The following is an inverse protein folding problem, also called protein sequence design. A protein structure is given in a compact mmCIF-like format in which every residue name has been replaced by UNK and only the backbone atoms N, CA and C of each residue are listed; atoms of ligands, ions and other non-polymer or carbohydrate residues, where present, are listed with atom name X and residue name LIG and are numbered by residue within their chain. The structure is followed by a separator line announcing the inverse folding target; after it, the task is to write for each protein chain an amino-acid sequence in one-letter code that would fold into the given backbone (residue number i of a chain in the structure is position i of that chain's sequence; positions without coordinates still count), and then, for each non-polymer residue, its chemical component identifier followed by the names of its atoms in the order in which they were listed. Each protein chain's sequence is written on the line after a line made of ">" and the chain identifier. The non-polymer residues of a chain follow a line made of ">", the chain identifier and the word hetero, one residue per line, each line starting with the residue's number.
data_IF_276144785750
#
_entry.id   IF_276144785750
#
_cell.length_a   1.000
_cell.length_b   1.000
_cell.length_c   1.000
_cell.angle_alpha   90.00
_cell.angle_beta   90.00
_cell.angle_gamma   90.00
#
_symmetry.space_group_name_H-M   'P 1'
#
loop_
_entity.id
_entity.type
_entity.pdbx_description
1 polymer ?
#
# COMPACT_ATOMS: atom_id res chain seq x y z
N UNK A 1 -89.88 -30.87 54.18
CA UNK A 1 -89.33 -31.52 54.11
C UNK A 1 -88.33 -31.90 52.77
N UNK A 2 -86.55 -31.27 53.25
CA UNK A 2 -86.24 -30.94 51.78
C UNK A 2 -84.99 -32.54 52.00
N UNK A 3 -84.87 -33.10 50.98
CA UNK A 3 -83.54 -33.99 50.28
C UNK A 3 -82.48 -33.35 49.90
N UNK A 4 -81.06 -33.87 50.01
CA UNK A 4 -79.97 -33.02 49.40
C UNK A 4 -79.54 -33.59 48.32
N UNK A 5 -79.67 -32.94 47.21
CA UNK A 5 -78.40 -33.60 45.94
C UNK A 5 -77.30 -31.92 45.61
N UNK A 6 -76.37 -32.93 45.59
CA UNK A 6 -74.70 -32.32 45.70
C UNK A 6 -74.43 -31.26 44.46
N UNK A 7 -73.99 -30.19 45.11
CA UNK A 7 -72.97 -29.22 44.27
C UNK A 7 -71.75 -29.72 43.43
N UNK A 8 -71.31 -30.22 42.33
CA UNK A 8 -70.10 -30.58 42.07
C UNK A 8 -69.06 -29.13 41.87
N UNK A 9 -68.18 -29.05 42.00
CA UNK A 9 -67.41 -27.45 41.86
C UNK A 9 -66.51 -27.97 40.38
N UNK A 10 -66.28 -26.30 39.67
CA UNK A 10 -65.35 -26.53 38.37
C UNK A 10 -64.26 -26.76 39.03
N UNK A 11 -63.49 -27.66 37.90
CA UNK A 11 -61.75 -27.74 38.05
C UNK A 11 -61.37 -26.22 37.43
N UNK A 12 -59.98 -25.87 38.40
CA UNK A 12 -59.18 -24.68 37.34
C UNK A 12 -58.17 -25.63 37.38
N UNK A 13 -57.90 -25.14 35.52
CA UNK A 13 -57.09 -25.24 35.25
C UNK A 13 -56.11 -24.37 35.08
N UNK A 14 -54.65 -25.32 35.09
CA UNK A 14 -53.33 -24.89 35.75
C UNK A 14 -52.53 -24.50 34.33
N UNK A 15 -52.33 -23.22 34.27
CA UNK A 15 -51.71 -23.16 33.08
C UNK A 15 -49.84 -22.77 33.15
N UNK A 16 -49.14 -23.77 32.95
CA UNK A 16 -47.62 -23.74 33.05
C UNK A 16 -47.29 -22.35 31.75
N UNK A 17 -46.55 -21.30 32.37
CA UNK A 17 -46.09 -20.35 31.72
C UNK A 17 -44.10 -20.99 31.71
N UNK A 18 -43.79 -21.53 30.05
CA UNK A 18 -42.59 -22.17 30.13
C UNK A 18 -41.94 -20.91 29.71
N UNK A 19 -41.19 -20.44 30.39
CA UNK A 19 -40.11 -18.75 29.78
C UNK A 19 -38.80 -19.76 28.78
N UNK A 20 -39.26 -19.66 28.14
CA UNK A 20 -37.70 -19.59 26.89
C UNK A 20 -36.65 -18.73 27.11
N UNK A 21 -35.47 -18.64 28.25
CA UNK A 21 -34.64 -18.57 28.18
C UNK A 21 -33.77 -18.33 26.77
N UNK A 22 -34.01 -17.59 25.37
CA UNK A 22 -32.71 -17.65 24.17
C UNK A 22 -31.83 -17.19 24.55
N UNK A 23 -30.57 -17.72 25.34
CA UNK A 23 -29.19 -17.04 25.22
C UNK A 23 -29.42 -16.65 23.98
N UNK A 24 -29.23 -15.48 23.49
CA UNK A 24 -28.34 -15.02 22.62
C UNK A 24 -27.43 -14.66 22.88
N UNK A 25 -26.58 -15.41 22.16
CA UNK A 25 -24.85 -15.59 21.79
C UNK A 25 -24.91 -14.73 21.11
N UNK A 26 -24.40 -13.11 21.85
CA UNK A 26 -24.17 -12.05 21.15
C UNK A 26 -22.51 -12.72 20.87
N UNK A 27 -22.45 -12.43 19.23
CA UNK A 27 -21.39 -12.76 19.06
C UNK A 27 -21.15 -11.05 18.55
N UNK A 28 -20.08 -10.77 19.76
CA UNK A 28 -19.23 -9.57 19.18
C UNK A 28 -19.18 -9.03 17.77
N UNK A 29 -19.17 -8.50 17.42
CA UNK A 29 -18.63 -7.98 15.50
C UNK A 29 -17.40 -8.30 16.27
N UNK A 30 -16.46 -9.01 15.46
CA UNK A 30 -14.44 -8.81 15.44
C UNK A 30 -14.81 -7.28 15.88
N UNK A 31 -14.13 -6.66 16.04
CA UNK A 31 -13.38 -5.42 16.22
C UNK A 31 -11.79 -5.54 14.77
N UNK A 32 -12.33 -4.87 13.79
CA UNK A 32 -11.80 -4.86 12.89
C UNK A 32 -10.44 -4.31 13.22
N UNK A 33 -9.22 -5.02 13.16
CA UNK A 33 -8.06 -5.15 13.35
C UNK A 33 -6.49 -4.54 12.16
N UNK A 34 -5.93 -3.84 12.68
CA UNK A 34 -5.50 -3.11 11.85
C UNK A 34 -3.95 -4.01 11.84
N UNK A 35 -2.90 -4.45 10.53
CA UNK A 35 -2.15 -4.62 10.64
C UNK A 35 -0.81 -3.73 9.84
N UNK A 36 0.51 -3.55 9.76
CA UNK A 36 1.61 -3.64 9.56
C UNK A 36 2.80 -4.34 8.92
N UNK A 37 2.74 -4.33 7.78
CA UNK A 37 3.63 -4.96 7.35
C UNK A 37 5.05 -4.62 6.91
N UNK A 38 6.10 -4.95 7.11
CA UNK A 38 7.28 -4.02 6.80
C UNK A 38 8.31 -4.63 6.41
N UNK A 39 8.47 -4.79 4.78
CA UNK A 39 9.76 -5.65 4.10
C UNK A 39 11.12 -5.11 4.12
N UNK A 40 11.63 -6.22 4.98
CA UNK A 40 13.06 -6.14 5.03
C UNK A 40 14.29 -6.90 4.39
N UNK A 41 15.01 -5.92 3.27
CA UNK A 41 15.78 -6.44 2.27
C UNK A 41 17.09 -7.36 2.54
N UNK A 42 17.56 -6.71 3.79
CA UNK A 42 19.12 -7.88 4.32
C UNK A 42 18.59 -8.75 4.94
N UNK A 43 17.57 -9.01 5.59
CA UNK A 43 17.27 -10.33 6.69
C UNK A 43 16.49 -10.99 5.83
N UNK A 44 15.88 -10.70 4.71
CA UNK A 44 14.93 -11.65 3.95
C UNK A 44 14.06 -11.67 4.67
N UNK A 45 12.78 -10.84 5.05
CA UNK A 45 11.63 -10.98 5.89
C UNK A 45 11.00 -10.26 6.03
N UNK A 46 9.83 -10.26 6.15
CA UNK A 46 8.56 -9.29 6.96
C UNK A 46 8.57 -8.91 8.21
N UNK A 47 8.59 -8.36 8.84
CA UNK A 47 7.81 -8.06 10.23
C UNK A 47 6.57 -7.74 9.70
N UNK A 48 5.61 -8.50 10.93
CA UNK A 48 4.26 -7.81 11.28
C UNK A 48 3.98 -7.88 12.74
N UNK A 49 2.80 -6.13 12.50
CA UNK A 49 2.96 -5.37 13.56
C UNK A 49 1.26 -5.10 13.76
N UNK A 50 0.76 -5.43 14.71
CA UNK A 50 -0.48 -5.10 14.83
C UNK A 50 -0.70 -3.39 15.22
N UNK A 51 -1.61 -2.65 14.87
CA UNK A 51 -1.65 -1.12 14.97
C UNK A 51 -2.42 -1.67 16.51
N UNK A 52 -2.60 -0.71 17.43
CA UNK A 52 -4.11 -0.39 18.28
C UNK A 52 -4.69 1.05 17.59
N UNK A 53 -5.39 0.72 18.35
CA UNK A 53 -6.38 2.43 18.55
C UNK A 53 -5.25 3.51 18.56
N UNK A 54 -4.55 3.82 19.90
CA UNK A 54 -3.55 4.00 20.23
C UNK A 54 -2.29 4.62 19.56
N UNK A 55 -2.12 4.01 18.23
CA UNK A 55 -1.11 4.39 17.65
C UNK A 55 0.25 3.53 17.88
N UNK A 56 -0.28 2.40 19.02
CA UNK A 56 0.79 1.63 19.67
C UNK A 56 0.93 0.40 18.92
N UNK A 57 2.22 -0.37 18.04
CA UNK A 57 2.68 -1.15 17.18
C UNK A 57 2.70 -2.42 18.26
N UNK A 58 2.21 -3.54 18.36
CA UNK A 58 2.67 -5.02 19.02
C UNK A 58 3.33 -5.49 17.90
N UNK A 59 4.44 -6.31 17.92
CA UNK A 59 4.92 -7.33 17.11
C UNK A 59 4.02 -8.64 17.11
N UNK A 60 3.97 -9.14 15.62
CA UNK A 60 3.32 -9.93 15.69
C UNK A 60 3.74 -11.33 15.22
N UNK A 61 4.61 -11.18 13.94
CA UNK A 61 5.37 -11.88 13.66
C UNK A 61 6.84 -11.83 12.99
N UNK A 62 8.08 -12.25 12.69
CA UNK A 62 8.74 -12.08 11.35
C UNK A 62 8.80 -13.59 10.46
N UNK A 63 8.31 -13.06 9.82
CA UNK A 63 8.19 -14.07 8.45
C UNK A 63 9.51 -14.15 7.55
N UNK A 64 9.99 -14.86 7.52
CA UNK A 64 11.56 -15.47 6.50
C UNK A 64 10.96 -15.56 5.08
N UNK A 65 11.69 -15.23 4.47
CA UNK A 65 11.38 -15.67 2.56
C UNK A 65 11.80 -17.24 2.63
N UNK A 66 11.16 -18.21 2.22
CA UNK A 66 11.67 -19.34 1.49
C UNK A 66 12.55 -19.16 0.01
N UNK A 67 13.07 -19.88 0.00
CA UNK A 67 14.18 -20.38 -1.03
C UNK A 67 14.44 -19.21 -1.47
N UNK A 68 15.15 -18.28 -0.53
CA UNK A 68 15.67 -16.48 -0.92
C UNK A 68 17.06 -17.07 0.23
N UNK A 69 18.49 -17.24 -0.56
CA UNK A 69 19.78 -17.21 0.39
C UNK A 69 20.36 -15.80 -0.10
N UNK A 70 20.16 -14.91 -1.04
CA UNK A 70 20.77 -14.23 -1.01
C UNK A 70 20.11 -12.70 -0.37
N UNK A 71 20.41 -11.63 0.05
CA UNK A 71 19.56 -10.69 0.31
C UNK A 71 19.28 -9.67 -1.23
N UNK A 72 18.38 -8.86 -1.28
CA UNK A 72 18.19 -7.98 -2.08
C UNK A 72 17.86 -6.73 -1.64
N UNK A 73 18.54 -6.30 -2.48
CA UNK A 73 18.39 -4.36 -2.22
C UNK A 73 17.10 -3.79 -1.95
N UNK A 74 15.77 -4.29 -2.14
CA UNK A 74 14.76 -3.87 -1.76
C UNK A 74 13.45 -4.73 -1.34
N UNK A 75 12.79 -4.89 -1.05
CA UNK A 75 11.53 -5.39 -0.89
C UNK A 75 10.53 -4.93 -1.47
N UNK A 76 9.78 -4.87 -2.30
CA UNK A 76 8.62 -4.55 -2.76
C UNK A 76 7.43 -5.77 -2.39
N UNK A 77 6.62 -4.67 -1.98
CA UNK A 77 5.45 -5.63 -1.60
C UNK A 77 3.75 -5.31 -1.80
N UNK A 78 3.28 -6.17 -2.27
CA UNK A 78 1.78 -5.69 -2.49
C UNK A 78 0.93 -6.39 -1.68
N UNK A 79 -0.48 -5.81 -1.94
CA UNK A 79 -1.48 -7.28 -0.89
C UNK A 79 -2.81 -7.25 -2.05
N UNK A 80 -3.05 -8.71 -2.20
CA UNK A 80 -4.25 -8.86 -3.35
C UNK A 80 -5.68 -8.08 -2.41
N UNK A 81 -6.47 -7.49 -3.53
CA UNK A 81 -7.69 -6.75 -3.26
C UNK A 81 -8.45 -7.74 -2.25
N UNK A 82 -8.43 -8.74 -2.30
CA UNK A 82 -9.39 -9.33 -1.68
C UNK A 82 -8.99 -9.43 0.09
N UNK A 83 -7.62 -9.46 0.25
CA UNK A 83 -6.88 -9.02 1.25
C UNK A 83 -6.03 -10.15 1.65
N UNK A 84 -6.22 -11.42 1.02
CA UNK A 84 -5.69 -12.37 0.78
C UNK A 84 -4.71 -13.13 1.47
N UNK A 85 -3.63 -12.21 0.44
CA UNK A 85 -2.28 -12.62 -0.07
C UNK A 85 -1.53 -11.53 -0.26
N UNK A 86 -0.29 -10.93 0.55
CA UNK A 86 0.82 -10.42 0.32
C UNK A 86 1.92 -11.55 -0.57
N UNK A 87 2.45 -10.39 -1.56
CA UNK A 87 3.19 -10.49 -2.48
C UNK A 87 3.99 -10.20 -1.98
N UNK A 88 5.72 -10.13 -1.95
CA UNK A 88 7.20 -9.47 -1.89
C UNK A 88 7.88 -9.87 -2.63
N UNK A 89 8.62 -9.29 -3.93
CA UNK A 89 9.57 -9.03 -4.96
C UNK A 89 10.85 -8.92 -4.43
N UNK A 90 11.88 -10.14 -4.82
CA UNK A 90 13.06 -10.61 -4.29
C UNK A 90 14.13 -10.07 -5.67
N UNK A 91 14.74 -8.93 -4.90
CA UNK A 91 15.92 -8.37 -5.77
C UNK A 91 17.19 -9.06 -5.60
N UNK A 92 17.61 -9.84 -5.60
CA UNK A 92 18.29 -10.92 -6.05
C UNK A 92 18.43 -12.02 -6.87
N UNK A 93 19.13 -12.52 -7.42
CA UNK A 93 18.96 -14.32 -7.90
C UNK A 93 18.71 -14.99 -6.96
N UNK A 94 17.79 -15.79 -7.72
CA UNK A 94 16.91 -16.24 -8.64
C UNK A 94 15.70 -15.16 -8.21
N UNK A 95 14.88 -14.20 -9.32
CA UNK A 95 14.62 -13.05 -9.34
C UNK A 95 13.06 -14.08 -9.29
N UNK A 96 12.53 -13.61 -7.70
CA UNK A 96 11.41 -14.60 -7.19
C UNK A 96 10.29 -13.31 -6.66
N UNK A 97 8.73 -13.69 -6.89
CA UNK A 97 7.86 -13.15 -6.14
C UNK A 97 7.65 -13.96 -4.73
N UNK A 98 7.72 -13.63 -3.68
CA UNK A 98 7.28 -14.72 -2.62
C UNK A 98 5.92 -14.40 -2.09
N UNK A 99 5.16 -15.40 -2.31
CA UNK A 99 3.65 -15.37 -1.83
C UNK A 99 3.41 -15.59 -0.51
N UNK A 100 2.30 -14.69 0.79
CA UNK A 100 1.91 -15.72 1.85
C UNK A 100 0.68 -15.63 1.72
N UNK A 101 -0.32 -16.59 2.28
CA UNK A 101 -1.62 -16.29 2.71
C UNK A 101 -1.59 -15.78 4.25
N UNK A 102 -2.11 -14.57 4.16
CA UNK A 102 -2.65 -13.56 5.52
C UNK A 102 -3.80 -14.27 6.47
N UNK A 103 -3.45 -14.66 7.31
CA UNK A 103 -4.59 -14.71 8.51
C UNK A 103 -5.45 -13.83 8.87
N UNK A 104 -6.59 -13.81 8.80
CA UNK A 104 -7.67 -12.57 8.68
C UNK A 104 -7.90 -12.77 10.16
N UNK A 105 -7.33 -13.29 11.16
CA UNK A 105 -8.06 -13.03 12.64
C UNK A 105 -6.35 -12.65 13.23
N UNK A 106 -5.37 -13.14 12.72
CA UNK A 106 -4.15 -12.81 13.75
C UNK A 106 -3.09 -12.26 12.45
N UNK A 107 -3.66 -11.62 11.22
CA UNK A 107 -2.39 -11.13 10.12
C UNK A 107 -1.15 -11.81 10.18
N UNK A 108 -1.30 -13.00 10.85
CA UNK A 108 -0.15 -13.60 10.29
C UNK A 108 0.68 -13.88 9.07
N UNK A 109 1.55 -14.78 8.36
CA UNK A 109 1.51 -14.81 7.03
C UNK A 109 2.16 -16.00 6.97
N UNK A 110 1.39 -16.43 5.88
CA UNK A 110 2.00 -18.38 5.97
C UNK A 110 2.55 -18.51 4.09
N UNK A 111 3.68 -18.81 4.31
CA UNK A 111 4.12 -19.24 2.82
C UNK A 111 3.56 -19.84 2.03
N UNK A 112 3.09 -19.26 0.74
CA UNK A 112 2.08 -20.57 0.17
C UNK A 112 3.06 -20.92 -1.61
N UNK A 113 3.63 -20.20 -1.50
CA UNK A 113 4.75 -19.95 -3.11
C UNK A 113 5.53 -19.14 -3.63
N UNK A 114 6.70 -19.35 -4.73
CA UNK A 114 7.31 -18.57 -5.02
C UNK A 114 6.96 -18.58 -6.67
N UNK A 115 6.51 -17.44 -7.45
CA UNK A 115 6.39 -17.28 -8.72
C UNK A 115 7.66 -16.37 -9.24
N UNK A 116 7.82 -16.92 -10.77
CA UNK A 116 9.16 -15.69 -11.28
C UNK A 116 9.00 -14.60 -11.41
N UNK A 117 9.90 -13.35 -11.40
CA UNK A 117 9.87 -12.55 -11.54
C UNK A 117 10.92 -12.22 -13.00
N UNK A 118 10.46 -11.25 -14.16
CA UNK A 118 11.47 -11.39 -15.31
C UNK A 118 12.84 -10.40 -15.06
N UNK A 119 13.26 -9.56 -13.99
CA UNK A 119 14.33 -8.91 -13.30
C UNK A 119 14.30 -8.94 -11.90
N UNK A 120 14.96 -8.16 -11.47
CA UNK A 120 15.05 -7.35 -10.13
C UNK A 120 14.43 -6.45 -10.45
N UNK A 121 12.56 -6.50 -9.63
CA UNK A 121 11.97 -5.52 -9.25
C UNK A 121 11.82 -4.47 -8.72
N UNK A 122 12.07 -3.35 -9.36
CA UNK A 122 12.08 -2.23 -7.91
C UNK A 122 10.35 -2.43 -7.52
N UNK A 123 9.45 -1.99 -8.16
CA UNK A 123 8.47 -2.16 -7.66
C UNK A 123 7.27 -3.26 -8.14
N UNK A 124 6.18 -3.13 -7.46
CA UNK A 124 5.26 -4.28 -7.87
C UNK A 124 3.79 -3.77 -7.25
N UNK A 125 2.59 -4.19 -8.10
CA UNK A 125 1.41 -3.61 -7.84
C UNK A 125 0.60 -4.76 -8.60
N UNK A 126 -0.80 -5.05 -7.51
CA UNK A 126 -1.49 -6.02 -8.06
C UNK A 126 -2.93 -5.13 -8.76
N UNK A 127 -3.32 -5.81 -9.83
CA UNK A 127 -4.58 -4.91 -10.64
C UNK A 127 -5.97 -5.14 -9.65
N UNK A 128 -6.65 -4.18 -9.89
CA UNK A 128 -7.98 -4.50 -9.21
C UNK A 128 -8.86 -5.80 -8.96
N UNK A 129 -8.38 -6.61 -9.94
CA UNK A 129 -9.65 -7.60 -9.76
C UNK A 129 -8.43 -8.84 -8.95
N UNK A 130 -6.99 -8.86 -8.76
CA UNK A 130 -6.09 -9.85 -8.26
C UNK A 130 -5.82 -10.81 -8.59
N UNK A 131 -5.95 -10.58 -10.50
CA UNK A 131 -5.58 -11.60 -10.94
C UNK A 131 -4.17 -11.18 -12.19
N UNK A 132 -3.82 -10.55 -11.70
CA UNK A 132 -2.32 -9.77 -12.40
C UNK A 132 -1.45 -9.19 -11.54
N UNK A 133 -0.45 -9.29 -11.50
CA UNK A 133 0.86 -8.46 -11.43
C UNK A 133 1.58 -7.83 -12.06
N UNK A 134 1.62 -6.54 -11.82
CA UNK A 134 1.97 -5.39 -12.46
C UNK A 134 3.51 -5.23 -12.00
N UNK A 135 4.74 -5.01 -12.49
CA UNK A 135 6.02 -4.87 -11.75
C UNK A 135 7.20 -4.42 -12.81
N UNK A 136 8.20 -3.33 -12.11
CA UNK A 136 8.82 -2.53 -12.75
C UNK A 136 10.49 -2.83 -12.27
N UNK A 137 11.25 -2.87 -13.52
CA UNK A 137 12.52 -3.22 -13.39
C UNK A 137 13.63 -2.06 -13.76
N UNK A 138 14.40 -1.76 -12.48
CA UNK A 138 14.94 -0.23 -12.87
C UNK A 138 16.11 -0.66 -13.39
N UNK A 139 16.83 -1.41 -13.05
CA UNK A 139 18.54 -2.09 -13.96
C UNK A 139 17.79 -2.67 -15.28
N UNK A 140 16.94 -3.04 -15.42
CA UNK A 140 16.12 -3.77 -16.44
C UNK A 140 15.48 -3.27 -17.79
N UNK A 141 15.51 -1.81 -17.81
CA UNK A 141 14.70 -1.20 -18.54
C UNK A 141 13.77 -1.42 -19.31
N UNK A 142 12.67 -2.08 -18.26
CA UNK A 142 11.77 -3.00 -18.48
C UNK A 142 10.23 -3.63 -17.54
N UNK A 143 9.09 -3.89 -17.63
CA UNK A 143 8.27 -3.63 -17.58
C UNK A 143 7.42 -5.08 -17.30
N UNK A 144 6.64 -5.44 -16.81
CA UNK A 144 6.29 -6.96 -16.88
C UNK A 144 4.70 -6.84 -16.11
N UNK A 145 4.30 -7.92 -16.96
CA UNK A 145 3.14 -8.51 -16.95
C UNK A 145 2.71 -9.87 -16.01
N UNK A 146 2.37 -10.23 -15.04
CA UNK A 146 2.46 -11.85 -14.36
C UNK A 146 0.86 -11.94 -13.80
N UNK A 147 0.46 -13.23 -14.44
CA UNK A 147 -0.66 -13.96 -13.78
C UNK A 147 -0.74 -14.32 -12.81
N UNK A 148 -1.72 -13.90 -11.80
CA UNK A 148 -1.54 -14.57 -10.02
C UNK A 148 -2.80 -15.75 -10.96
N UNK A 149 -2.07 -17.11 -10.25
CA UNK A 149 -2.89 -18.32 -10.32
C UNK A 149 -4.16 -17.65 -8.91
N UNK A 150 -4.98 -18.91 -8.74
CA UNK A 150 -6.07 -19.20 -7.80
C UNK A 150 -5.96 -18.72 -6.29
N UNK A 151 -4.72 -19.21 -6.05
CA UNK A 151 -3.91 -18.95 -4.73
C UNK A 151 -3.21 -17.93 -4.57
N UNK A 152 -2.91 -16.97 -5.28
CA UNK A 152 -2.48 -15.67 -5.27
C UNK A 152 -0.70 -16.14 -5.76
N UNK A 153 -0.17 -16.70 -6.07
CA UNK A 153 1.18 -17.30 -6.46
C UNK A 153 1.44 -17.07 -7.70
N UNK A 154 2.31 -16.34 -8.07
CA UNK A 154 2.77 -15.54 -9.59
C UNK A 154 3.44 -16.72 -10.13
N UNK A 155 2.21 -16.26 -11.53
CA UNK A 155 2.41 -16.95 -12.22
C UNK A 155 4.06 -16.61 -13.50
N UNK A 156 4.32 -17.36 -14.45
CA UNK A 156 5.40 -16.89 -15.95
C UNK A 156 5.08 -15.49 -15.95
N UNK A 157 5.93 -14.91 -16.31
CA UNK A 157 5.48 -13.64 -16.97
C UNK A 157 4.99 -13.76 -18.05
N UNK A 158 3.42 -13.31 -18.34
CA UNK A 158 3.09 -12.99 -19.71
C UNK A 158 3.38 -11.87 -20.72
N UNK A 159 3.52 -10.80 -20.33
CA UNK A 159 3.78 -9.70 -21.13
C UNK A 159 5.54 -9.31 -20.43
N UNK A 160 6.71 -8.96 -21.33
CA UNK A 160 8.05 -8.39 -20.98
C UNK A 160 8.31 -7.07 -21.67
N UNK A 161 8.03 -5.66 -21.55
CA UNK A 161 7.95 -4.79 -22.21
C UNK A 161 9.28 -4.20 -21.70
N UNK A 162 10.11 -3.85 -22.83
CA UNK A 162 11.01 -2.83 -22.64
C UNK A 162 10.50 -1.53 -22.65
N UNK A 163 10.89 -0.49 -22.16
CA UNK A 163 10.47 0.91 -22.01
C UNK A 163 11.79 1.87 -21.96
N UNK A 164 11.51 2.98 -21.47
CA UNK A 164 12.74 4.08 -21.33
C UNK A 164 13.51 3.42 -19.76
N UNK A 165 14.55 4.62 -19.76
CA UNK A 165 15.48 3.74 -18.74
C UNK A 165 14.95 4.21 -17.81
N UNK A 166 15.60 3.13 -16.50
CA UNK A 166 15.32 2.76 -15.22
C UNK A 166 13.43 2.93 -14.99
N UNK A 167 12.63 2.01 -15.44
CA UNK A 167 11.85 2.22 -14.83
C UNK A 167 11.54 1.63 -13.53
N UNK A 168 10.49 2.87 -12.79
CA UNK A 168 10.83 2.56 -11.15
C UNK A 168 9.39 2.10 -10.49
N UNK A 169 8.29 2.70 -11.22
CA UNK A 169 7.35 2.54 -10.63
C UNK A 169 6.09 1.99 -11.97
N UNK A 170 5.06 0.81 -12.02
CA UNK A 170 4.43 0.51 -12.56
C UNK A 170 2.60 0.23 -11.82
N UNK A 171 2.26 0.88 -12.14
CA UNK A 171 1.13 0.84 -10.66
C UNK A 171 -0.05 0.92 -11.88
N UNK A 172 -1.34 0.50 -11.30
CA UNK A 172 -2.56 0.73 -12.51
C UNK A 172 -3.66 2.02 -11.89
N UNK A 173 -4.45 2.56 -13.08
CA UNK A 173 -5.48 3.70 -12.66
C UNK A 173 -6.39 2.77 -11.58
N UNK A 174 -7.00 3.53 -10.86
CA UNK A 174 -8.14 3.12 -9.94
C UNK A 174 -9.27 2.61 -10.32
N UNK A 175 -9.31 2.97 -11.87
CA UNK A 175 -10.61 2.60 -12.60
C UNK A 175 -10.04 1.33 -13.19
N UNK A 176 -8.54 0.54 -13.03
CA UNK A 176 -8.58 -0.54 -13.65
C UNK A 176 -7.94 -0.41 -15.22
N UNK A 177 -8.61 0.48 -16.16
CA UNK A 177 -8.36 0.55 -17.22
C UNK A 177 -6.99 0.85 -18.16
N UNK A 178 -6.04 1.44 -17.01
CA UNK A 178 -4.58 2.38 -17.51
C UNK A 178 -3.79 1.64 -16.82
N UNK A 179 -2.03 1.67 -16.93
CA UNK A 179 -1.37 0.94 -15.82
C UNK A 179 -0.28 2.26 -16.47
N UNK A 180 0.71 2.63 -15.17
CA UNK A 180 1.24 3.91 -15.79
C UNK A 180 3.08 3.22 -15.21
N UNK A 181 3.97 3.53 -16.12
CA UNK A 181 5.32 2.97 -15.45
C UNK A 181 5.85 4.22 -15.97
N UNK A 182 6.58 5.19 -14.47
CA UNK A 182 7.94 5.75 -14.52
C UNK A 182 9.15 5.43 -15.41
N UNK A 183 9.67 6.13 -15.65
CA UNK A 183 10.88 5.92 -16.50
C UNK A 183 12.05 6.79 -15.68
N UNK A 184 12.68 6.82 -14.65
CA UNK A 184 13.31 7.59 -13.68
C UNK A 184 14.45 7.94 -15.21
N UNK A 185 15.28 6.88 -15.66
CA UNK A 185 16.19 8.13 -16.22
C UNK A 185 15.81 8.21 -17.61
N UNK A 186 14.46 8.45 -17.95
CA UNK A 186 14.05 9.11 -19.48
C UNK A 186 13.47 10.13 -18.57
N UNK A 187 12.80 10.96 -17.94
CA UNK A 187 12.16 11.39 -17.82
C UNK A 187 10.86 11.82 -18.08
N UNK A 188 10.41 10.37 -17.99
CA UNK A 188 8.56 10.09 -18.60
C UNK A 188 7.97 9.44 -18.07
N UNK A 189 6.55 9.23 -18.29
CA UNK A 189 5.56 8.78 -17.62
C UNK A 189 4.71 7.44 -19.03
N UNK A 190 4.99 6.27 -18.79
CA UNK A 190 4.58 5.50 -20.24
C UNK A 190 2.96 5.41 -19.72
N UNK A 191 2.06 5.51 -20.36
CA UNK A 191 0.66 4.69 -20.24
C UNK A 191 0.38 3.70 -20.95
N UNK A 192 -0.37 2.42 -20.68
CA UNK A 192 -0.67 1.37 -21.65
C UNK A 192 -2.53 1.26 -21.02
N UNK A 193 -3.25 0.79 -22.27
CA UNK A 193 -4.26 0.24 -21.24
C UNK A 193 -4.17 -0.81 -21.36
N UNK A 194 -5.14 -1.12 -20.48
CA UNK A 194 -5.02 -2.28 -20.00
C UNK A 194 -6.86 -3.12 -20.02
N UNK A 195 -6.34 -4.22 -20.33
CA UNK A 195 -7.95 -5.33 -20.91
C UNK A 195 -7.50 -6.37 -19.85
N UNK A 196 -8.42 -6.21 -18.37
CA UNK A 196 -8.05 -7.21 -17.30
C UNK A 196 -8.77 -8.56 -17.52
N UNK A 197 -9.85 -8.78 -18.83
CA UNK A 197 -10.05 -10.08 -19.01
C UNK A 197 -9.12 -10.40 -19.84
N UNK A 198 -8.90 -10.16 -20.83
CA UNK A 198 -7.76 -10.92 -21.88
C UNK A 198 -6.35 -10.87 -20.74
N UNK A 199 -5.95 -9.97 -19.59
CA UNK A 199 -4.79 -10.07 -19.11
C UNK A 199 -3.70 -8.84 -19.94
N UNK A 200 -4.31 -8.65 -20.93
CA UNK A 200 -2.85 -7.35 -21.70
C UNK A 200 -2.62 -6.37 -21.41
N UNK A 201 -1.82 -5.91 -22.26
CA UNK A 201 -1.75 -4.18 -22.06
C UNK A 201 -0.99 -3.85 -23.28
N UNK A 202 -1.58 -2.46 -23.80
CA UNK A 202 -1.08 -1.92 -25.06
C UNK A 202 -0.96 -0.77 -24.99
N UNK A 203 0.14 0.05 -25.44
CA UNK A 203 0.89 1.45 -25.32
C UNK A 203 -0.68 2.39 -25.64
N UNK A 204 -0.82 3.41 -24.79
CA UNK A 204 -2.20 3.96 -25.45
C UNK A 204 -1.70 5.23 -26.29
N UNK A 205 -2.76 6.29 -26.42
CA UNK A 205 -2.46 7.38 -27.36
C UNK A 205 -3.05 8.41 -26.99
N UNK A 206 -2.31 9.80 -26.43
CA UNK A 206 -0.18 9.54 -26.83
C UNK A 206 -0.26 8.73 -25.60
N UNK A 207 0.81 7.70 -26.11
CA UNK A 207 1.98 6.61 -24.75
C UNK A 207 2.47 7.36 -23.78
N UNK A 208 3.15 8.24 -23.56
CA UNK A 208 3.63 9.18 -22.76
C UNK A 208 3.69 10.32 -22.53
N UNK A 209 3.52 10.74 -20.84
CA UNK A 209 3.64 11.75 -20.39
C UNK A 209 4.78 12.06 -20.56
N UNK A 210 5.61 13.45 -20.60
CA UNK A 210 6.95 14.02 -20.38
C UNK A 210 7.14 14.90 -19.40
N UNK A 211 7.88 14.72 -18.19
CA UNK A 211 7.98 15.27 -17.22
C UNK A 211 9.61 16.49 -17.78
N UNK A 212 10.19 17.21 -17.05
CA UNK A 212 10.83 18.09 -16.91
C UNK A 212 12.12 17.13 -16.77
N UNK A 213 13.32 17.29 -17.84
CA UNK A 213 14.80 16.91 -18.14
C UNK A 213 15.31 16.54 -16.58
N UNK A 214 16.18 15.29 -15.99
CA UNK A 214 16.54 15.39 -14.79
C UNK A 214 15.97 15.39 -13.73
N UNK A 215 14.53 15.51 -13.61
CA UNK A 215 13.35 15.02 -11.95
C UNK A 215 13.63 14.10 -12.06
N UNK A 216 13.93 12.69 -12.74
CA UNK A 216 13.46 11.51 -12.52
C UNK A 216 12.33 10.87 -11.64
N UNK A 217 10.94 10.68 -12.53
CA UNK A 217 10.11 10.09 -12.26
C UNK A 217 9.85 9.37 -11.43
N UNK A 218 9.97 9.13 -10.40
CA UNK A 218 9.85 7.91 -9.44
C UNK A 218 8.40 7.44 -9.16
N UNK A 219 7.94 7.29 -7.78
CA UNK A 219 6.74 6.79 -7.11
C UNK A 219 5.25 7.72 -7.53
N UNK A 220 4.40 7.29 -7.48
CA UNK A 220 2.94 8.13 -7.68
C UNK A 220 2.27 7.46 -7.02
N UNK A 221 0.95 8.43 -6.77
CA UNK A 221 -0.35 8.19 -6.15
C UNK A 221 -1.35 8.67 -6.37
N UNK A 222 -2.84 8.18 -6.86
CA UNK A 222 -3.88 8.54 -7.37
C UNK A 222 -4.32 9.64 -6.10
N UNK A 223 -5.39 10.39 -6.07
CA UNK A 223 -6.19 11.14 -4.78
C UNK A 223 -7.64 10.06 -5.15
N UNK A 224 -7.86 10.31 -4.05
CA UNK A 224 -8.99 9.09 -3.37
C UNK A 224 -10.49 9.33 -4.32
N UNK A 225 -10.43 10.47 -4.84
CA UNK A 225 -11.35 11.11 -6.10
C UNK A 225 -11.10 10.34 -6.95
N UNK A 226 -9.91 9.73 -7.90
CA UNK A 226 -9.75 9.54 -9.03
C UNK A 226 -9.66 10.56 -9.98
N UNK A 227 -9.27 11.78 -9.63
CA UNK A 227 -9.06 12.94 -10.82
C UNK A 227 -7.97 13.92 -10.59
N UNK A 228 -7.00 13.44 -9.22
CA UNK A 228 -5.24 13.85 -9.62
C UNK A 228 -4.59 12.77 -9.29
N UNK A 229 -3.24 13.08 -9.64
CA UNK A 229 -2.17 12.82 -9.62
C UNK A 229 -1.31 12.88 -9.24
N UNK A 230 -0.29 12.52 -7.99
CA UNK A 230 0.54 13.16 -7.37
C UNK A 230 2.52 12.23 -7.59
N UNK A 231 3.04 13.00 -8.23
CA UNK A 231 4.53 12.11 -8.44
C UNK A 231 5.60 12.69 -8.13
N UNK A 232 6.02 11.90 -7.43
CA UNK A 232 7.76 12.50 -6.72
C UNK A 232 8.71 12.00 -7.71
N UNK A 233 9.54 12.94 -7.81
CA UNK A 233 11.15 13.15 -8.75
C UNK A 233 12.05 12.60 -7.87
N UNK A 234 12.58 11.77 -7.92
CA UNK A 234 14.14 11.60 -7.29
C UNK A 234 14.85 12.57 -7.20
N UNK A 235 15.29 13.05 -8.38
CA UNK A 235 16.82 13.45 -8.58
C UNK A 235 17.03 14.72 -8.97
N UNK A 236 15.67 15.36 -8.46
CA UNK A 236 15.64 16.82 -8.13
C UNK A 236 14.51 16.93 -6.89
N UNK A 237 14.08 16.25 -6.57
CA UNK A 237 13.17 16.23 -5.23
C UNK A 237 11.70 17.31 -5.30
N UNK A 238 11.25 17.29 -6.59
CA UNK A 238 9.88 18.09 -6.91
C UNK A 238 8.82 16.84 -6.47
N UNK A 239 7.43 17.46 -6.09
CA UNK A 239 6.69 17.06 -6.10
C UNK A 239 5.08 17.25 -7.07
N UNK A 240 5.43 16.91 -7.84
CA UNK A 240 4.44 17.22 -9.10
C UNK A 240 2.81 16.70 -9.00
N UNK A 241 1.76 17.81 -9.11
CA UNK A 241 0.34 17.42 -9.24
C UNK A 241 -0.30 17.31 -10.51
N UNK A 242 -0.82 16.40 -11.18
CA UNK A 242 -1.79 16.37 -12.37
C UNK A 242 -3.01 16.54 -12.06
N UNK A 243 -3.93 16.96 -12.87
CA UNK A 243 -5.02 16.20 -13.28
C UNK A 243 -5.04 15.06 -14.35
N UNK A 244 -5.89 13.95 -14.02
CA UNK A 244 -6.01 12.81 -14.39
C UNK A 244 -7.67 12.67 -15.10
N UNK A 245 -7.47 12.40 -16.17
CA UNK A 245 -9.24 11.96 -17.46
C UNK A 245 -8.81 10.69 -17.17
N UNK A 246 -10.10 9.75 -16.56
CA UNK A 246 -10.17 8.37 -16.29
C UNK A 246 -10.42 7.99 -17.85
N UNK A 247 -10.98 8.32 -18.56
CA UNK A 247 -11.45 7.77 -20.11
C UNK A 247 -10.18 8.08 -20.61
N UNK A 248 -9.19 8.80 -21.11
CA UNK A 248 -8.23 8.62 -21.63
C UNK A 248 -6.80 8.39 -20.93
N UNK A 249 -6.85 8.03 -19.90
CA UNK A 249 -5.54 7.71 -19.01
C UNK A 249 -4.68 9.61 -18.80
N UNK A 250 -5.21 10.56 -19.43
CA UNK A 250 -4.19 11.52 -19.61
C UNK A 250 -3.93 12.38 -18.51
N UNK A 251 -2.52 12.92 -17.93
CA UNK A 251 -1.99 13.62 -16.98
C UNK A 251 -2.09 15.09 -17.67
N UNK A 252 -2.46 15.88 -16.64
CA UNK A 252 -1.82 17.30 -17.23
C UNK A 252 -1.39 18.23 -15.82
N UNK A 253 -0.13 18.26 -15.99
CA UNK A 253 -0.08 19.10 -15.12
C UNK A 253 0.10 20.29 -13.84
N UNK A 254 -0.81 20.04 -13.00
CA UNK A 254 -1.28 21.48 -12.21
C UNK A 254 -0.07 22.56 -11.25
N UNK A 255 0.54 21.84 -10.86
CA UNK A 255 1.40 22.53 -10.06
C UNK A 255 2.94 21.72 -10.06
N UNK A 256 3.66 22.51 -9.13
CA UNK A 256 4.82 21.44 -9.00
C UNK A 256 5.23 22.03 -7.79
N UNK A 257 6.03 21.57 -6.83
CA UNK A 257 6.45 22.04 -5.56
C UNK A 257 7.37 21.08 -5.34
N UNK A 258 8.05 21.32 -4.13
CA UNK A 258 9.25 20.29 -3.49
C UNK A 258 9.61 19.35 -2.19
N UNK A 259 9.65 18.46 -2.24
CA UNK A 259 10.20 17.69 -0.80
C UNK A 259 10.99 18.37 -0.21
N UNK A 260 12.04 18.82 -1.08
CA UNK A 260 13.38 19.53 0.20
C UNK A 260 12.85 20.13 1.53
N UNK A 261 13.70 20.30 2.28
CA UNK A 261 13.46 21.04 3.40
C UNK A 261 14.15 22.89 2.76
N UNK A 262 13.22 23.71 3.49
CA UNK A 262 13.85 25.01 2.99
C UNK A 262 15.42 25.28 3.05
N UNK A 263 16.57 25.80 1.94
CA UNK A 263 17.37 26.25 2.33
C UNK A 263 18.49 25.20 1.65
N UNK A 264 17.97 24.12 1.49
CA UNK A 264 18.77 22.55 1.17
C UNK A 264 19.22 22.57 0.17
N UNK A 265 20.60 22.28 -0.79
CA UNK A 265 21.46 22.94 -1.16
C UNK A 265 22.54 21.34 -1.97
N UNK A 266 22.18 20.45 -1.24
CA UNK A 266 22.89 19.12 -1.37
C UNK A 266 22.12 18.71 -2.89
N UNK A 267 22.26 17.00 -3.08
CA UNK A 267 22.00 16.12 -4.03
C UNK A 267 20.31 15.66 -3.34
N UNK A 268 19.34 15.93 -3.85
CA UNK A 268 18.10 15.16 -3.87
C UNK A 268 18.02 14.11 -3.89
N UNK A 269 17.55 12.93 -3.12
CA UNK A 269 17.07 11.61 -3.33
C UNK A 269 15.70 11.23 -2.77
N UNK A 270 14.69 11.69 -2.93
CA UNK A 270 13.30 11.69 -3.08
C UNK A 270 13.06 10.33 -3.25
N UNK A 271 11.88 9.44 -2.63
CA UNK A 271 11.58 8.33 -2.64
C UNK A 271 10.20 8.52 -2.43
N UNK A 272 9.36 8.16 -1.40
CA UNK A 272 8.42 7.51 -1.45
C UNK A 272 7.15 8.62 -1.54
N UNK A 273 5.69 8.40 -1.70
CA UNK A 273 4.94 9.17 -1.88
C UNK A 273 3.67 8.66 -1.67
N UNK A 274 2.79 9.34 -0.88
CA UNK A 274 1.05 8.85 -0.83
C UNK A 274 0.52 9.85 0.47
N UNK A 275 -1.07 9.18 0.00
CA UNK A 275 -1.94 10.46 0.40
C UNK A 275 -2.95 9.31 1.18
N UNK A 276 -3.77 10.35 2.29
CA UNK A 276 -4.39 10.01 3.06
C UNK A 276 -5.63 9.72 2.43
N UNK A 277 -6.29 8.72 3.30
CA UNK A 277 -7.70 8.27 2.62
C UNK A 277 -8.79 8.52 2.27
N UNK A 278 -8.68 9.91 2.99
CA UNK A 278 -9.76 10.86 2.53
C UNK A 278 -9.39 12.40 1.67
N UNK A 279 -8.16 11.86 1.38
CA UNK A 279 -7.25 12.68 -0.10
C UNK A 279 -6.87 14.08 0.47
N UNK A 280 -7.31 14.47 2.37
CA UNK A 280 -6.74 15.32 2.46
C UNK A 280 -5.40 16.34 2.55
N UNK A 281 -4.60 15.02 2.88
CA UNK A 281 -3.06 15.06 3.59
C UNK A 281 -2.30 14.32 2.10
N UNK A 282 -1.31 14.68 1.95
CA UNK A 282 -0.23 13.88 1.03
C UNK A 282 1.49 14.09 1.98
N UNK A 283 1.85 12.77 1.50
CA UNK A 283 3.10 12.97 2.14
C UNK A 283 4.31 12.37 1.10
N UNK A 284 5.63 12.85 1.45
CA UNK A 284 6.45 12.48 0.64
C UNK A 284 7.87 12.32 1.37
N UNK A 285 9.06 11.16 1.41
CA UNK A 285 10.00 10.61 1.65
C UNK A 285 11.23 11.63 0.98
N UNK A 286 12.24 11.62 1.60
CA UNK A 286 13.76 12.46 1.09
C UNK A 286 14.28 11.67 2.06
N UNK A 287 15.42 10.62 1.08
CA UNK A 287 16.85 10.24 1.93
C UNK A 287 18.05 11.14 2.51
N UNK A 288 18.27 11.89 1.59
CA UNK A 288 19.52 12.92 1.66
C UNK A 288 19.13 13.68 3.24
N UNK A 289 18.02 13.88 3.18
CA UNK A 289 17.88 14.61 4.48
C UNK A 289 17.19 14.16 5.21
N UNK A 290 16.53 13.06 5.05
CA UNK A 290 15.85 11.87 6.12
C UNK A 290 15.08 12.55 6.89
N UNK A 291 13.80 13.22 5.79
CA UNK A 291 12.69 13.76 6.32
C UNK A 291 11.61 13.09 5.30
N UNK A 292 10.56 13.42 6.14
CA UNK A 292 9.30 13.30 5.63
C UNK A 292 8.35 14.76 5.63
N UNK A 293 8.75 15.36 4.07
CA UNK A 293 7.42 16.15 4.08
C UNK A 293 6.06 16.07 4.09
N UNK A 294 5.40 16.96 4.22
CA UNK A 294 3.85 16.76 4.35
C UNK A 294 3.48 17.86 3.34
N UNK A 295 1.86 17.81 3.13
CA UNK A 295 1.19 18.91 1.72
C UNK A 295 -0.55 19.34 2.52
N UNK A 296 -1.31 19.65 2.32
CA UNK A 296 -2.41 19.79 2.48
C UNK A 296 -3.12 19.98 1.11
N UNK A 297 -3.95 19.44 0.47
CA UNK A 297 -4.32 18.82 -0.56
C UNK A 297 -5.55 19.89 -1.00
N UNK A 298 -5.71 20.74 -1.59
CA UNK A 298 -7.17 21.04 -2.10
C UNK A 298 -8.17 20.20 -3.11
N UNK A 299 -9.06 19.45 -2.50
CA UNK A 299 -9.61 18.43 -3.02
C UNK A 299 -10.39 18.91 -4.48
N UNK A 300 -10.56 20.10 -5.00
CA UNK A 300 -11.05 20.92 -6.40
C UNK A 300 -10.63 21.11 -7.27
N UNK A 301 -9.02 21.72 -7.30
CA UNK A 301 -7.85 22.21 -8.01
C UNK A 301 -6.82 20.80 -7.67
N UNK A 302 -6.87 19.87 -6.56
CA UNK A 302 -5.89 18.84 -6.84
C UNK A 302 -4.31 19.88 -6.15
N UNK A 303 -4.18 21.07 -6.16
CA UNK A 303 -3.20 21.86 -5.95
C UNK A 303 -2.71 21.70 -4.13
N UNK A 304 -1.50 21.69 -4.00
CA UNK A 304 -0.65 21.05 -2.79
C UNK A 304 0.30 22.36 -2.10
N UNK A 305 -0.59 22.57 -0.84
CA UNK A 305 0.04 23.62 -0.03
C UNK A 305 1.31 23.05 1.08
N UNK A 306 2.36 23.72 0.95
CA UNK A 306 3.60 22.64 2.10
C UNK A 306 2.64 23.08 3.17
N UNK A 307 2.68 21.86 4.14
CA UNK A 307 2.56 22.07 5.33
C UNK A 307 4.29 21.99 6.79
N UNK A 308 5.15 21.46 6.05
CA UNK A 308 6.70 21.51 6.53
C UNK A 308 6.80 19.91 6.04
N UNK A 309 8.25 19.78 7.03
CA UNK A 309 8.97 18.75 6.92
C UNK A 309 9.62 18.29 8.06
N UNK A 310 9.46 17.04 8.57
CA UNK A 310 9.64 16.07 10.26
C UNK A 310 10.90 15.31 9.67
N UNK A 311 12.31 15.24 10.90
CA UNK A 311 12.69 14.13 10.02
C UNK A 311 12.37 12.72 10.63
N UNK A 312 13.14 12.01 10.38
CA UNK A 312 12.63 10.74 10.30
C UNK A 312 13.88 9.34 10.38
N UNK A 313 13.75 8.06 10.12
CA UNK A 313 14.05 7.46 10.25
C UNK A 313 15.22 7.75 8.95
N UNK A 314 16.50 6.94 9.25
CA UNK A 314 17.90 7.45 8.06
C UNK A 314 17.69 6.43 6.96
N UNK A 315 17.82 7.37 5.79
CA UNK A 315 17.45 6.74 4.44
C UNK A 315 15.78 6.15 4.06
N UNK A 316 15.03 6.97 4.23
CA UNK A 316 13.68 6.83 4.32
C UNK A 316 13.18 6.60 3.13
N UNK A 317 13.35 5.94 2.70
CA UNK A 317 12.95 4.82 1.34
C UNK A 317 11.70 4.22 1.41
N UNK A 318 10.87 3.93 2.13
CA UNK A 318 9.69 3.55 2.26
C UNK A 318 8.58 4.20 3.56
N UNK A 319 7.58 4.23 3.29
CA UNK A 319 6.83 4.67 4.43
C UNK A 319 5.19 4.26 4.07
N UNK A 320 3.91 4.20 5.07
CA UNK A 320 2.79 4.28 4.16
C UNK A 320 1.96 4.08 5.44
N UNK A 321 0.35 5.32 5.04
CA UNK A 321 -0.46 5.71 6.15
C UNK A 321 -1.45 4.54 6.64
N UNK A 322 -1.93 4.43 7.80
CA UNK A 322 -2.99 3.23 8.12
C UNK A 322 -4.25 3.52 7.26
N UNK A 323 -4.80 2.35 7.07
CA UNK A 323 -6.38 2.96 6.37
C UNK A 323 -7.47 3.64 7.22
N UNK A 324 -7.18 4.13 8.44
CA UNK A 324 -7.88 4.95 9.03
C UNK A 324 -7.47 6.26 8.85
N UNK A 325 -5.92 6.77 8.19
CA UNK A 325 -5.76 8.07 7.86
C UNK A 325 -5.32 8.70 9.49
N UNK A 326 -4.64 8.07 10.35
CA UNK A 326 -4.77 8.33 11.70
C UNK A 326 -3.22 8.52 12.14
N UNK A 327 -2.45 7.68 11.24
CA UNK A 327 -1.26 6.84 11.61
C UNK A 327 -0.21 6.65 10.38
N UNK A 328 0.77 7.02 10.50
CA UNK A 328 2.17 6.77 9.36
C UNK A 328 3.10 6.22 9.93
N UNK A 329 3.80 5.11 9.57
CA UNK A 329 5.22 4.64 9.68
C UNK A 329 5.59 5.04 8.47
N UNK A 330 6.90 5.04 8.98
CA UNK A 330 7.89 4.83 8.41
C UNK A 330 9.19 4.32 8.21
N UNK A 331 9.86 3.72 7.72
CA UNK A 331 11.20 2.84 7.35
C UNK A 331 12.38 3.52 7.03
N UNK A 332 13.56 3.29 7.29
CA UNK A 332 14.92 3.67 6.74
C UNK A 332 16.00 2.52 6.65
N UNK A 333 16.37 3.01 5.29
CA UNK A 333 17.83 1.59 4.81
C UNK A 333 18.37 1.44 5.50
N UNK A 334 18.98 2.62 6.57
CA UNK A 334 20.01 2.28 7.54
C UNK A 334 19.42 2.61 9.19
N UNK A 335 18.48 2.48 9.37
CA UNK A 335 17.92 2.51 10.73
C UNK A 335 16.96 1.06 11.46
N UNK A 336 17.26 0.29 10.48
CA UNK A 336 16.66 -1.25 11.13
C UNK A 336 15.27 -1.20 12.17
N UNK A 337 15.14 -0.26 11.84
CA UNK A 337 13.74 -0.01 12.86
C UNK A 337 12.75 0.92 11.61
N UNK A 338 11.49 1.01 12.50
CA UNK A 338 10.11 1.53 11.91
C UNK A 338 9.31 3.04 12.64
N UNK A 339 9.48 4.09 12.23
CA UNK A 339 8.85 5.15 13.72
C UNK A 339 7.35 5.13 12.92
N UNK A 340 6.71 5.08 13.86
CA UNK A 340 4.86 5.76 13.79
C UNK A 340 5.05 7.24 14.17
N UNK A 341 4.05 7.81 13.83
CA UNK A 341 3.57 9.57 13.58
C UNK A 341 1.97 9.26 13.74
N UNK A 342 1.58 9.89 14.60
CA UNK A 342 -0.01 10.38 14.31
C UNK A 342 0.23 11.57 13.84
N UNK A 343 -1.11 11.66 12.62
CA UNK A 343 -1.51 12.31 11.99
C UNK A 343 -2.25 13.55 12.88
N UNK A 344 -1.98 14.80 12.75
CA UNK A 344 -2.84 16.03 13.17
C UNK A 344 -4.17 16.29 11.69
N UNK A 345 -5.42 15.70 12.68
CA UNK A 345 -6.61 15.49 11.93
C UNK A 345 -7.30 16.88 10.90
N UNK A 346 -6.21 17.88 11.86
CA UNK A 346 -6.76 19.24 11.12
C UNK A 346 -5.99 20.09 10.64
N UNK A 347 -5.06 19.84 10.52
CA UNK A 347 -3.32 20.19 9.70
C UNK A 347 -2.46 19.30 9.04
N UNK A 348 -2.54 18.29 9.15
CA UNK A 348 -1.73 17.16 8.62
C UNK A 348 -0.29 16.58 9.32
N UNK A 349 -0.44 17.51 10.37
CA UNK A 349 1.05 17.94 11.05
C UNK A 349 1.67 15.83 11.66
N UNK A 350 2.47 15.91 10.99
CA UNK A 350 3.03 14.72 12.33
C UNK A 350 3.74 14.49 13.13
N UNK A 351 3.21 14.09 14.07
CA UNK A 351 3.54 14.12 15.78
C UNK A 351 4.50 12.35 15.94
N UNK A 352 5.46 12.21 16.32
CA UNK A 352 6.38 11.38 16.21
C UNK A 352 5.85 10.64 17.36
N UNK A 353 5.48 9.18 17.45
CA UNK A 353 5.10 8.41 18.50
C UNK A 353 6.35 7.77 19.25
N UNK A 354 6.55 7.16 18.38
CA UNK A 354 7.43 5.24 18.97
C UNK A 354 8.37 4.83 18.06
N UNK A 355 9.38 4.57 18.23
CA UNK A 355 10.08 3.49 17.11
C UNK A 355 10.48 2.06 17.81
N UNK A 356 9.95 1.10 16.39
CA UNK A 356 9.58 -0.14 16.67
C UNK A 356 11.12 -0.96 16.01
N UNK A 357 11.68 -2.05 16.42
CA UNK A 357 12.51 -2.56 15.89
C UNK A 357 12.10 -3.39 14.61
N UNK A 358 12.60 -3.35 13.37
CA UNK A 358 12.40 -4.21 12.52
C UNK A 358 13.20 -5.28 12.50
N UNK A 359 12.70 -6.02 10.94
CA UNK A 359 14.49 -6.90 10.08
C UNK A 359 15.88 -5.83 9.93
N UNK A 360 16.51 -6.12 8.75
CA UNK A 360 17.40 -5.19 8.31
C UNK A 360 17.11 -4.69 7.07
N UNK A 361 17.59 -3.71 7.14
CA UNK A 361 17.28 -2.43 6.25
C UNK A 361 15.82 -2.48 5.69
N UNK A 362 15.17 -2.00 6.36
CA UNK A 362 13.49 -1.95 6.47
C UNK A 362 13.16 -0.72 4.93
N UNK A 363 12.79 -1.22 4.03
CA UNK A 363 12.50 -0.28 3.07
C UNK A 363 11.27 -0.06 2.07
N UNK A 364 10.13 -0.83 2.67
CA UNK A 364 8.50 -1.04 2.44
C UNK A 364 7.63 -1.20 3.37
N UNK A 365 6.50 -0.43 3.53
CA UNK A 365 5.69 -0.79 4.51
C UNK A 365 4.40 -0.70 3.72
N UNK A 366 3.45 -1.98 4.10
CA UNK A 366 1.74 -1.65 3.95
C UNK A 366 0.92 -1.79 4.88
N UNK A 367 0.26 -1.53 4.77
CA UNK A 367 -1.30 -1.42 5.77
C UNK A 367 -2.00 -2.11 5.20
N UNK A 368 -2.88 -2.90 6.45
CA UNK A 368 -3.98 -3.63 5.79
C UNK A 368 -5.01 -3.93 7.05
N UNK A 369 -6.30 -3.69 7.01
CA UNK A 369 -7.17 -3.58 7.89
C UNK A 369 -8.13 -4.72 7.69
N UNK A 370 -8.27 -5.75 8.68
CA UNK A 370 -9.09 -7.10 8.59
C UNK A 370 -10.27 -7.41 9.62
N UNK A 371 -11.15 -8.24 9.24
CA UNK A 371 -12.37 -8.35 9.78
C UNK A 371 -12.20 -9.20 11.16
#
# INVERSE_FOLDING_TARGET
>A
MPRPTRRIAPRAAIATTLAFLTLVSGVSPGMAETFAYVGNADSNDISVFKLAESGEMTPVQTAAFTGVDKPGSSTPLAITPDHRVLIAGVRSQPFLAVSFAIDPKTGQLSPIGNGPLADSMANIAVDSTGKFLFSASYGGNKVALNPLNPNGVVAEPKQVIRTGLNAHAFLPSPDNRFVFATNLGSDQVLTFAFDAVAGTLTPSDPPVTKVPEKSGPRHFVFHPNGKFVYLIHELNGDVAAFSYEAKSGAWDEIQRTTALPEGFTGKPWAADIHITPDGRFLYASERTTNTLAGYKVDATSGKLTTIGSVPTEKQPRGFHIDPSGRYLAAVGELSDSMTVYAIDQSSGALAKLKSYPTGKKPNWVEFLTLP
#
